data_IF_049023344447
#
_entry.id   IF_049023344447
#
_cell.length_a   1.000
_cell.length_b   1.000
_cell.length_c   1.000
_cell.angle_alpha   90.00
_cell.angle_beta   90.00
_cell.angle_gamma   90.00
#
_symmetry.space_group_name_H-M   'P 1'
#
loop_
_entity.id
_entity.type
_entity.pdbx_description
1 polymer ?
#
# COMPACT_ATOMS: atom_id res chain seq x y z
N UNK A 1 13.39 -8.68 -2.26
CA UNK A 1 13.63 -7.58 -1.24
C UNK A 1 14.31 -6.57 -2.54
N UNK A 2 15.37 -5.93 -2.58
CA UNK A 2 16.10 -5.32 -3.58
C UNK A 2 15.55 -5.29 -4.49
N UNK A 3 15.65 -6.44 -5.84
CA UNK A 3 15.10 -6.70 -7.20
C UNK A 3 13.42 -5.28 -7.57
N UNK A 4 13.06 -5.19 -6.25
CA UNK A 4 11.60 -5.17 -6.87
C UNK A 4 11.61 -3.54 -6.87
N UNK A 5 12.67 -3.18 -6.53
CA UNK A 5 12.64 -1.11 -6.24
C UNK A 5 11.85 -0.66 -5.38
N UNK A 6 11.26 -1.44 -4.30
CA UNK A 6 9.98 -0.65 -3.93
C UNK A 6 10.24 1.23 -3.03
N UNK A 7 11.52 1.69 -2.75
CA UNK A 7 12.17 2.74 -2.89
C UNK A 7 11.55 3.33 -3.78
N UNK A 8 12.11 2.97 -5.23
CA UNK A 8 11.74 4.24 -6.28
C UNK A 8 10.35 4.36 -5.95
N UNK A 9 9.71 3.01 -6.41
CA UNK A 9 7.87 2.94 -6.47
C UNK A 9 7.51 4.24 -5.35
N UNK A 10 7.88 3.90 -3.83
CA UNK A 10 7.10 4.43 -3.51
C UNK A 10 7.56 6.93 -3.22
N UNK A 11 8.80 6.57 -4.53
CA UNK A 11 9.25 8.17 -4.07
C UNK A 11 8.19 8.17 -5.60
N UNK A 12 8.32 7.57 -6.76
CA UNK A 12 7.26 7.80 -7.48
C UNK A 12 5.98 8.16 -7.05
N UNK A 13 5.68 7.39 -6.21
CA UNK A 13 3.92 7.51 -6.34
C UNK A 13 3.41 8.34 -5.16
N UNK A 14 4.54 8.67 -4.39
CA UNK A 14 4.19 9.70 -3.60
C UNK A 14 4.10 11.16 -4.33
N UNK A 15 5.15 11.57 -5.10
CA UNK A 15 5.35 12.23 -6.20
C UNK A 15 4.21 13.01 -6.97
N UNK A 16 3.39 11.74 -7.44
CA UNK A 16 2.11 12.01 -8.05
C UNK A 16 1.12 12.08 -7.32
N UNK A 17 0.96 11.78 -6.12
CA UNK A 17 -0.27 11.61 -5.15
C UNK A 17 -0.35 13.37 -4.88
N UNK A 18 0.86 13.58 -4.48
CA UNK A 18 1.22 15.01 -3.63
C UNK A 18 0.76 15.72 -4.56
N UNK A 19 0.60 15.69 -6.06
CA UNK A 19 0.42 16.42 -7.05
C UNK A 19 -0.34 16.32 -7.54
N UNK A 20 -1.35 15.30 -6.88
CA UNK A 20 -3.03 15.36 -6.89
C UNK A 20 -4.02 15.94 -6.01
N UNK A 21 -2.89 16.47 -5.10
CA UNK A 21 -3.57 17.17 -3.78
C UNK A 21 -3.97 15.67 -2.63
N UNK A 22 -3.42 14.76 -3.05
CA UNK A 22 -3.21 13.43 -2.23
C UNK A 22 -2.58 13.47 -0.94
N UNK A 23 -2.99 12.37 -0.49
CA UNK A 23 -1.97 11.84 0.73
C UNK A 23 -1.41 10.22 0.22
N UNK A 24 0.16 9.82 0.94
CA UNK A 24 0.22 8.54 0.81
C UNK A 24 0.42 7.95 2.41
N UNK A 25 -0.30 6.79 2.96
CA UNK A 25 0.11 6.20 3.51
C UNK A 25 0.80 4.78 3.92
N UNK A 26 1.92 4.65 4.99
CA UNK A 26 2.65 3.26 4.98
C UNK A 26 1.62 2.12 5.41
N UNK A 27 1.18 1.29 5.14
CA UNK A 27 0.17 0.46 5.97
C UNK A 27 1.18 -0.42 7.08
N UNK A 28 0.50 -1.31 7.94
CA UNK A 28 1.11 -2.30 8.95
C UNK A 28 1.90 -3.10 7.95
N UNK A 29 3.25 -3.44 8.74
CA UNK A 29 3.71 -4.83 8.13
C UNK A 29 3.43 -5.62 8.14
N UNK A 30 2.17 -6.35 8.77
CA UNK A 30 1.21 -7.43 8.44
C UNK A 30 -0.32 -7.15 8.46
N UNK A 31 -0.63 -6.28 7.80
CA UNK A 31 -1.95 -5.80 7.74
C UNK A 31 -2.39 -7.15 6.82
N UNK A 32 -3.19 -7.97 6.79
CA UNK A 32 -3.49 -8.98 6.62
C UNK A 32 -4.32 -8.73 4.93
N UNK A 33 -4.08 -7.42 4.12
CA UNK A 33 -4.99 -7.24 3.20
C UNK A 33 -5.21 -8.66 2.48
N UNK A 34 -4.44 -9.54 2.27
CA UNK A 34 -4.73 -10.74 1.94
C UNK A 34 -5.61 -11.71 1.74
N UNK A 35 -6.25 -11.43 3.08
CA UNK A 35 -7.11 -12.04 3.72
C UNK A 35 -8.33 -11.85 4.34
N UNK A 36 -8.38 -10.60 4.40
CA UNK A 36 -9.46 -9.68 4.18
C UNK A 36 -10.64 -9.62 3.43
N UNK A 37 -11.31 -10.16 3.77
CA UNK A 37 -12.68 -9.62 2.34
C UNK A 37 -12.92 -8.45 2.06
N UNK A 38 -12.96 -8.18 0.67
CA UNK A 38 -13.10 -6.71 0.38
C UNK A 38 -15.09 -6.49 0.32
N UNK A 39 -15.75 -7.73 0.59
CA UNK A 39 -17.04 -7.25 0.45
C UNK A 39 -17.42 -7.28 1.70
N UNK A 40 -17.14 -7.50 2.84
CA UNK A 40 -17.61 -8.47 4.23
C UNK A 40 -16.61 -8.01 5.08
N UNK A 41 -14.99 -7.39 5.11
CA UNK A 41 -14.10 -7.00 6.16
C UNK A 41 -13.46 -8.27 6.89
N UNK A 42 -14.29 -9.82 6.89
CA UNK A 42 -13.67 -10.27 7.52
C UNK A 42 -12.38 -11.04 6.87
N UNK A 43 -11.89 -11.93 8.34
CA UNK A 43 -10.41 -12.45 8.05
C UNK A 43 -10.62 -13.66 7.63
N UNK A 44 -10.43 -14.29 6.17
CA UNK A 44 -10.86 -15.55 5.28
C UNK A 44 -9.34 -16.05 6.33
N UNK A 45 -9.10 -17.23 7.24
CA UNK A 45 -8.32 -17.70 8.14
C UNK A 45 -7.53 -19.09 7.35
#
# INVERSE_FOLDING_TARGET
IARQGFYQFRERLTTKIVSSGGTVVLADQWFPSSKTCHNCGCLNQ
#
